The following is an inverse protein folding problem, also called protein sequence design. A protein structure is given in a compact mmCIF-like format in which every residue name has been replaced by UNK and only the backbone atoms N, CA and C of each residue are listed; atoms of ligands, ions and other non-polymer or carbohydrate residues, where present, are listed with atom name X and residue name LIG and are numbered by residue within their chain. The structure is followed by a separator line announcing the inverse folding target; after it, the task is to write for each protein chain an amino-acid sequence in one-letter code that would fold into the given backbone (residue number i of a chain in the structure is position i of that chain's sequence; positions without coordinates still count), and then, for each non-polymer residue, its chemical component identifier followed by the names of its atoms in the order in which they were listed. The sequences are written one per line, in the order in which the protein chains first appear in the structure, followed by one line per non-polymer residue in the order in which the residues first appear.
data_IF_534928623678
#
_entry.id   IF_534928623678
#
_cell.length_a   1.000
_cell.length_b   1.000
_cell.length_c   1.000
_cell.angle_alpha   90.00
_cell.angle_beta   90.00
_cell.angle_gamma   90.00
#
_symmetry.space_group_name_H-M   'P 1'
#
loop_
_entity.id
_entity.type
_entity.pdbx_description
1 polymer ?
#
# COMPACT_ATOMS: atom_id res chain seq x y z
N UNK A 1 -4.06 18.49 -5.80
CA UNK A 1 -3.85 16.68 -5.50
C UNK A 1 -3.97 17.24 -4.12
N UNK A 2 -4.77 16.27 -3.90
CA UNK A 2 -5.55 16.46 -2.03
C UNK A 2 -4.90 14.91 -1.36
N UNK A 3 -4.20 14.85 -0.57
CA UNK A 3 -3.64 13.87 0.09
C UNK A 3 -4.76 13.19 0.96
N UNK A 4 -5.23 11.79 0.88
CA UNK A 4 -6.58 11.37 1.78
C UNK A 4 -6.07 10.33 2.72
N UNK A 5 -5.04 9.50 2.35
CA UNK A 5 -4.40 8.63 3.41
C UNK A 5 -2.58 8.89 3.41
N UNK A 6 -2.05 8.72 4.14
CA UNK A 6 -0.34 8.21 4.28
C UNK A 6 -0.02 7.74 5.26
N UNK A 7 1.00 6.64 5.14
CA UNK A 7 1.59 5.94 6.12
C UNK A 7 2.90 5.78 5.34
N UNK A 8 4.24 5.67 6.86
CA UNK A 8 5.42 4.99 6.31
C UNK A 8 5.92 3.63 7.19
N UNK A 9 6.30 3.14 5.94
CA UNK A 9 6.99 1.71 6.17
C UNK A 9 8.10 1.71 5.74
N UNK A 10 8.97 0.32 5.79
CA UNK A 10 10.03 -0.12 6.09
C UNK A 10 11.23 0.03 6.75
N UNK A 11 11.93 -0.58 6.85
CA UNK A 11 13.87 -0.38 7.63
C UNK A 11 13.70 1.43 7.78
N UNK A 12 13.71 1.92 9.16
CA UNK A 12 13.92 3.35 9.24
C UNK A 12 13.08 4.37 8.67
N UNK A 13 11.89 3.58 8.28
CA UNK A 13 10.56 4.67 7.64
C UNK A 13 10.82 5.54 6.57
N UNK A 14 11.84 4.74 5.62
CA UNK A 14 11.71 5.41 4.32
C UNK A 14 10.86 5.36 3.65
N UNK A 15 10.29 4.19 3.06
CA UNK A 15 9.15 4.50 2.33
C UNK A 15 7.89 5.60 2.76
N UNK A 16 7.42 6.28 2.19
CA UNK A 16 5.97 6.78 2.38
C UNK A 16 5.39 6.15 1.41
N UNK A 17 4.35 6.27 1.51
CA UNK A 17 3.18 5.73 0.94
C UNK A 17 2.27 7.18 0.85
N UNK A 18 1.12 7.35 -0.10
CA UNK A 18 0.40 8.13 -0.34
C UNK A 18 -0.45 8.05 -0.44
N UNK A 19 -1.71 7.79 -0.53
CA UNK A 19 -3.05 8.04 -1.91
C UNK A 19 -3.59 9.23 -1.55
N UNK A 20 -3.63 9.74 -3.21
CA UNK A 20 -3.71 11.25 -3.12
C UNK A 20 -4.96 10.93 -4.40
N UNK A 21 -5.90 12.02 -4.50
CA UNK A 21 -7.13 12.81 -5.36
C UNK A 21 -6.39 14.02 -6.29
N UNK A 22 -6.85 13.67 -7.51
CA UNK A 22 -6.12 14.36 -8.86
C UNK A 22 -6.91 14.27 -10.03
N UNK A 23 -7.42 14.77 -10.46
CA UNK A 23 -8.52 14.85 -11.66
C UNK A 23 -9.52 14.00 -11.42
N UNK A 24 -10.16 13.87 -10.52
CA UNK A 24 -11.24 12.58 -9.83
C UNK A 24 -10.40 11.12 -10.55
N UNK A 25 -8.98 11.17 -10.50
CA UNK A 25 -8.80 9.84 -10.08
C UNK A 25 -8.21 9.50 -8.43
N UNK A 26 -7.73 8.44 -8.48
CA UNK A 26 -7.10 7.90 -7.15
C UNK A 26 -5.60 7.45 -7.74
N UNK A 27 -4.85 7.72 -6.86
CA UNK A 27 -3.54 7.63 -7.18
C UNK A 27 -2.45 6.75 -5.50
N UNK A 28 -2.17 5.70 -5.54
CA UNK A 28 -0.59 5.70 -4.48
C UNK A 28 0.39 5.33 -5.01
N UNK A 29 0.67 7.07 -3.92
CA UNK A 29 2.62 7.51 -4.45
C UNK A 29 3.03 6.36 -3.35
N UNK A 30 4.44 6.17 -4.16
CA UNK A 30 6.00 6.02 -3.18
C UNK A 30 6.97 6.87 -3.18
N UNK A 31 7.16 7.76 -2.48
CA UNK A 31 8.16 8.59 -1.78
C UNK A 31 7.39 9.92 -2.95
N UNK A 32 6.02 10.03 -2.74
CA UNK A 32 5.82 11.35 -3.97
C UNK A 32 5.59 11.18 -5.20
N UNK A 33 5.75 9.96 -5.39
CA UNK A 33 6.36 9.56 -6.86
C UNK A 33 7.64 9.52 -7.41
N UNK A 34 8.39 9.43 -6.60
CA UNK A 34 9.89 9.27 -7.22
C UNK A 34 9.85 7.50 -7.02
N UNK A 35 9.11 6.43 -6.66
CA UNK A 35 9.29 5.28 -6.61
C UNK A 35 8.23 5.15 -7.59
N UNK A 36 7.43 5.28 -7.84
CA UNK A 36 6.23 4.94 -8.77
C UNK A 36 4.78 5.20 -8.28
N UNK A 37 3.89 5.47 -9.10
CA UNK A 37 2.45 6.18 -8.94
C UNK A 37 1.85 5.37 -9.49
N UNK A 38 0.80 3.80 -8.72
CA UNK A 38 -0.51 3.27 -8.81
C UNK A 38 -1.39 4.21 -9.51
N UNK A 39 -2.20 4.30 -10.50
CA UNK A 39 -3.44 4.92 -10.47
C UNK A 39 -4.91 3.71 -10.26
N UNK A 40 -5.69 4.05 -9.50
CA UNK A 40 -6.96 3.59 -9.56
C UNK A 40 -7.93 4.37 -9.72
N UNK A 41 -8.71 3.74 -11.09
CA UNK A 41 -10.03 4.27 -11.38
C UNK A 41 -10.97 3.74 -11.26
N UNK A 42 -11.10 2.25 -10.82
CA UNK A 42 -12.46 1.58 -10.70
C UNK A 42 -12.61 0.91 -9.28
N UNK A 43 -13.45 0.37 -8.50
CA UNK A 43 -13.91 0.37 -7.65
C UNK A 43 -13.59 -1.19 -7.68
N UNK A 44 -13.55 -2.30 -8.57
CA UNK A 44 -12.66 -3.68 -8.52
C UNK A 44 -11.95 -3.54 -8.53
N UNK A 45 -10.85 -2.44 -8.99
CA UNK A 45 -9.15 -2.53 -8.70
C UNK A 45 -9.22 -2.27 -7.36
N UNK A 46 -9.91 -1.60 -6.53
CA UNK A 46 -9.58 -1.59 -5.24
C UNK A 46 -9.96 -2.71 -4.29
N UNK A 47 -10.87 -3.57 -5.34
CA UNK A 47 -11.32 -4.81 -4.00
C UNK A 47 -10.34 -5.49 -4.88
N UNK A 48 -9.72 -5.76 -5.68
CA UNK A 48 -8.28 -6.77 -6.16
C UNK A 48 -6.82 -6.20 -5.29
N UNK A 49 -7.07 -4.97 -5.21
CA UNK A 49 -5.87 -4.74 -4.54
C UNK A 49 -6.09 -5.07 -2.82
N UNK A 50 -7.37 -5.04 -2.07
CA UNK A 50 -7.70 -5.65 -0.92
C UNK A 50 -7.52 -7.23 -0.86
N UNK A 51 -7.97 -7.47 -1.78
CA UNK A 51 -7.57 -9.52 -1.46
C UNK A 51 -5.94 -9.96 -1.98
N UNK A 52 -5.66 -9.01 -2.72
CA UNK A 52 -4.11 -8.65 -2.62
C UNK A 52 -3.84 -8.71 -1.26
N UNK A 53 -3.78 -7.42 -0.64
CA UNK A 53 -3.31 -7.30 0.82
C UNK A 53 -3.82 -8.06 2.16
N UNK A 54 -4.81 -8.82 1.81
CA UNK A 54 -5.20 -9.62 3.14
C UNK A 54 -4.76 -11.01 2.94
N UNK A 55 -4.45 -11.60 1.35
CA UNK A 55 -3.15 -12.55 1.59
C UNK A 55 -1.86 -12.35 1.86
N UNK A 56 -0.86 -10.82 1.48
CA UNK A 56 0.01 -10.75 2.27
C UNK A 56 -0.23 -10.22 3.60
N UNK A 57 -1.05 -10.03 4.35
CA UNK A 57 -1.44 -10.17 5.38
C UNK A 57 -0.62 -11.73 6.83
N UNK A 58 -2.04 -12.52 5.61
CA UNK A 58 -2.50 -13.88 6.38
C UNK A 58 -0.52 -14.30 5.88
N UNK A 59 0.33 -14.61 4.97
CA UNK A 59 1.76 -15.08 4.26
C UNK A 59 2.40 -14.33 5.44
N UNK A 60 2.72 -13.00 6.27
CA UNK A 60 3.13 -12.20 6.89
C UNK A 60 2.67 -12.95 8.55
N UNK A 61 1.74 -13.23 8.69
CA UNK A 61 1.37 -13.62 10.09
C UNK A 61 1.87 -15.11 10.76
N UNK A 62 2.20 -15.68 8.72
CA UNK A 62 2.50 -17.64 9.09
C UNK A 62 3.94 -17.37 9.06
N UNK A 63 4.91 -16.40 8.48
CA UNK A 63 6.11 -16.14 8.57
C UNK A 63 6.72 -16.02 10.19
N UNK A 64 6.03 -15.14 11.13
CA UNK A 64 6.10 -14.38 12.16
C UNK A 64 6.17 -15.56 13.24
N UNK A 65 4.67 -16.57 13.22
CA UNK A 65 4.30 -18.08 13.62
C UNK A 65 5.39 -18.89 13.57
N UNK A 66 5.98 -19.05 12.25
CA UNK A 66 7.01 -20.06 12.20
C UNK A 66 9.01 -19.57 12.75
N UNK A 67 8.56 -18.06 13.08
CA UNK A 67 9.83 -17.61 13.90
C UNK A 67 10.04 -17.90 15.48
N UNK A 68 8.73 -17.77 15.56
CA UNK A 68 8.19 -18.55 17.57
C UNK A 68 8.21 -19.71 17.48
N UNK A 69 8.56 -20.93 16.54
CA UNK A 69 8.77 -22.18 16.92
C UNK A 69 10.28 -22.77 16.39
N UNK A 70 11.09 -21.62 16.15
CA UNK A 70 12.60 -21.62 16.39
C UNK A 70 13.56 -21.26 17.72
#
# INVERSE_FOLDING_TARGET
MESIYSFEDGPYKVLNYEVIQKDNKFYIEVNGGDLGRLPIETVDAVEELRESLDKIESELAEIERRKEEL
#
